data_IF_107900203927
#
_entry.id   IF_107900203927
#
_cell.length_a   1.000
_cell.length_b   1.000
_cell.length_c   1.000
_cell.angle_alpha   90.00
_cell.angle_beta   90.00
_cell.angle_gamma   90.00
#
_symmetry.space_group_name_H-M   'P 1'
#
loop_
_entity.id
_entity.type
_entity.pdbx_description
1 polymer ?
#
# COMPACT_ATOMS: atom_id res chain seq x y z
N UNK A 1 25.21 20.68 16.52
CA UNK A 1 24.40 19.46 16.70
C UNK A 1 22.97 19.74 16.05
N UNK A 2 22.62 20.22 14.74
CA UNK A 2 21.28 19.70 14.67
C UNK A 2 20.42 18.23 15.24
N UNK A 3 19.81 18.41 15.71
CA UNK A 3 19.11 17.59 15.84
C UNK A 3 17.73 17.30 14.93
N UNK A 4 18.03 16.17 14.45
CA UNK A 4 16.84 16.13 13.37
C UNK A 4 15.30 15.83 14.18
N UNK A 5 14.78 16.60 14.48
CA UNK A 5 13.40 16.06 14.58
C UNK A 5 12.87 15.15 13.75
N UNK A 6 12.34 14.01 14.14
CA UNK A 6 11.84 12.96 13.69
C UNK A 6 10.52 13.25 12.94
N UNK A 7 10.75 13.25 11.60
CA UNK A 7 9.24 13.51 10.87
C UNK A 7 8.08 12.75 11.50
N UNK A 8 7.03 12.78 11.94
CA UNK A 8 6.00 11.66 12.64
C UNK A 8 5.99 10.73 11.63
N UNK A 9 6.21 9.81 11.66
CA UNK A 9 5.63 8.75 10.70
C UNK A 9 4.30 8.52 10.54
N UNK A 10 3.86 8.58 9.48
CA UNK A 10 2.55 8.02 9.10
C UNK A 10 2.42 6.65 9.96
N UNK A 11 1.39 6.90 10.40
CA UNK A 11 0.98 4.95 11.75
C UNK A 11 0.93 4.63 10.65
N UNK A 12 0.32 2.89 10.67
CA UNK A 12 -0.21 2.01 9.61
C UNK A 12 -1.75 2.24 9.78
N UNK A 13 -2.31 2.64 10.59
CA UNK A 13 -3.67 2.98 10.78
C UNK A 13 -4.03 4.22 10.20
N UNK A 14 -3.24 5.21 9.98
CA UNK A 14 -3.71 6.19 9.53
C UNK A 14 -4.24 6.15 7.36
N UNK A 15 -2.86 4.67 7.53
CA UNK A 15 -3.12 4.31 5.84
C UNK A 15 -4.24 3.86 5.56
N UNK A 16 -4.67 2.69 6.57
CA UNK A 16 -5.67 1.61 6.23
C UNK A 16 -6.84 2.40 6.47
N UNK A 17 -7.05 3.94 6.99
CA UNK A 17 -8.34 4.68 7.01
C UNK A 17 -8.23 5.06 5.64
N UNK A 18 -7.79 5.45 5.30
CA UNK A 18 -7.35 6.23 3.64
C UNK A 18 -7.87 5.04 2.89
N UNK A 19 -7.00 3.89 2.82
CA UNK A 19 -7.77 2.45 1.87
C UNK A 19 -9.30 2.06 1.98
N UNK A 20 -9.77 2.28 3.43
CA UNK A 20 -11.41 2.22 3.87
C UNK A 20 -12.44 3.02 3.17
N UNK A 21 -11.65 4.10 3.19
CA UNK A 21 -12.46 5.87 2.03
C UNK A 21 -11.92 5.30 0.66
N UNK A 22 -11.33 4.26 0.42
CA UNK A 22 -10.87 4.11 -1.05
C UNK A 22 -10.32 5.82 -1.88
N UNK A 23 -9.72 6.38 -0.59
CA UNK A 23 -9.05 7.93 -0.70
C UNK A 23 -7.21 7.40 -1.02
N UNK A 24 -6.72 6.70 -2.50
CA UNK A 24 -5.91 6.40 -3.29
C UNK A 24 -5.65 6.20 -4.14
N UNK A 25 -4.78 6.47 -5.12
CA UNK A 25 -4.23 6.53 -6.37
C UNK A 25 -3.41 5.56 -6.87
N UNK A 26 -3.46 4.68 -7.91
CA UNK A 26 -2.79 3.32 -8.52
C UNK A 26 -2.40 4.18 -9.79
N UNK A 27 -1.11 4.64 -9.67
CA UNK A 27 -0.32 5.27 -10.63
C UNK A 27 -0.14 4.19 -12.04
N UNK A 28 -0.24 5.08 -13.34
CA UNK A 28 -0.08 4.14 -14.56
C UNK A 28 0.98 2.89 -14.49
N UNK A 29 2.29 3.62 -14.03
CA UNK A 29 3.58 2.60 -13.95
C UNK A 29 2.84 1.30 -12.90
N UNK A 30 2.06 1.62 -11.67
CA UNK A 30 2.02 0.19 -10.84
C UNK A 30 1.39 -0.10 -11.50
N UNK A 31 -0.12 -0.22 -11.89
CA UNK A 31 -1.34 -0.69 -12.59
C UNK A 31 -0.24 -1.50 -13.73
N UNK A 32 0.36 -1.04 -14.57
CA UNK A 32 1.56 -2.02 -15.83
C UNK A 32 1.79 -3.23 -14.53
N UNK A 33 2.49 -2.90 -13.70
CA UNK A 33 2.95 -3.84 -13.21
C UNK A 33 2.48 -5.08 -12.58
N UNK A 34 1.10 -4.91 -12.08
CA UNK A 34 0.52 -5.49 -11.44
C UNK A 34 -0.33 -6.23 -12.77
N UNK A 35 -0.75 -5.45 -13.18
CA UNK A 35 -1.09 -6.84 -14.60
C UNK A 35 0.15 -7.74 -15.12
N UNK A 36 1.06 -7.65 -15.40
CA UNK A 36 1.88 -8.39 -15.79
C UNK A 36 2.31 -9.56 -14.59
N UNK A 37 1.72 -9.63 -13.48
CA UNK A 37 1.49 -10.25 -12.11
C UNK A 37 -0.23 -11.04 -12.38
N UNK A 38 -0.60 -10.60 -12.59
CA UNK A 38 -1.92 -10.91 -12.77
C UNK A 38 -2.68 -10.38 -10.95
N UNK A 39 -1.86 -9.45 -10.44
CA UNK A 39 -2.25 -8.50 -9.55
C UNK A 39 -3.67 -7.63 -9.22
N UNK A 40 -4.61 -7.65 -8.59
CA UNK A 40 -5.72 -7.11 -8.80
C UNK A 40 -5.62 -6.24 -7.45
N UNK A 41 -6.71 -4.60 -7.58
CA UNK A 41 -6.46 -3.57 -6.76
C UNK A 41 -7.29 -4.21 -5.56
N UNK A 42 -7.95 -5.27 -5.24
CA UNK A 42 -8.61 -5.82 -4.04
C UNK A 42 -7.58 -6.59 -3.43
N UNK A 43 -6.63 -6.99 -4.03
CA UNK A 43 -5.22 -7.92 -3.41
C UNK A 43 -4.40 -7.08 -2.42
N UNK A 44 -4.14 -5.35 -3.72
CA UNK A 44 -3.47 -4.84 -2.55
C UNK A 44 -4.55 -4.03 -1.70
N UNK A 45 -5.39 -4.17 -1.71
CA UNK A 45 -6.40 -3.70 -0.34
C UNK A 45 -6.21 -4.45 0.80
N UNK A 46 -6.48 -5.88 0.41
CA UNK A 46 -6.68 -7.11 0.98
C UNK A 46 -5.21 -6.77 2.10
N UNK A 47 -4.24 -7.04 1.40
CA UNK A 47 -2.33 -6.72 1.52
C UNK A 47 -2.68 -5.88 2.58
N UNK A 48 -2.95 -4.51 2.76
CA UNK A 48 -2.69 -3.54 2.70
C UNK A 48 -3.53 -3.58 4.64
N UNK A 49 -5.03 -3.59 4.51
CA UNK A 49 -6.41 -3.49 5.80
C UNK A 49 -5.86 -5.12 6.44
N UNK A 50 -5.09 -6.54 6.45
CA UNK A 50 -5.20 -7.55 6.93
C UNK A 50 -4.12 -8.63 6.77
N UNK A 51 -3.21 -7.88 5.50
CA UNK A 51 -1.58 -8.90 5.46
C UNK A 51 -1.87 -10.00 4.74
N UNK A 52 -3.19 -10.21 4.05
CA UNK A 52 -3.13 -11.41 3.06
C UNK A 52 -1.65 -11.45 1.99
N UNK A 53 -1.39 -12.46 1.47
CA UNK A 53 -0.32 -13.12 0.77
C UNK A 53 -0.98 -12.60 -0.52
N UNK A 54 -0.33 -11.05 -1.27
CA UNK A 54 -0.78 -11.79 -2.80
C UNK A 54 -0.27 -11.92 -4.27
N UNK A 55 1.24 -12.46 -3.37
CA UNK A 55 2.12 -13.38 -4.72
C UNK A 55 3.56 -14.23 -3.41
N UNK A 56 3.04 -15.55 -4.06
CA UNK A 56 4.18 -16.64 -3.39
C UNK A 56 5.47 -16.51 -4.44
N UNK A 57 6.50 -15.97 -4.20
CA UNK A 57 7.54 -16.46 -4.92
C UNK A 57 8.26 -17.10 -4.40
N UNK A 58 8.18 -18.21 -5.07
CA UNK A 58 9.92 -19.59 -4.94
C UNK A 58 11.05 -18.98 -4.50
#
# INVERSE_FOLDING_TARGET
MKSWEGSEGVEIEDVKEQITKDNYIITFHARRRMDERGIYTDDLVNLILDGSIIEDYP
#
